data_IF_864166892917
#
_entry.id   IF_864166892917
#
_cell.length_a   1.000
_cell.length_b   1.000
_cell.length_c   1.000
_cell.angle_alpha   90.00
_cell.angle_beta   90.00
_cell.angle_gamma   90.00
#
_symmetry.space_group_name_H-M   'P 1'
#
loop_
_entity.id
_entity.type
_entity.pdbx_description
1 polymer ?
#
# COMPACT_ATOMS: atom_id res chain seq x y z
N UNK A 1 -11.55 -18.13 -1.19
CA UNK A 1 -11.00 -17.40 -2.76
C UNK A 1 -11.51 -15.99 -2.73
N UNK A 2 -10.66 -15.52 -3.70
CA UNK A 2 -11.09 -13.89 -3.96
C UNK A 2 -11.28 -13.90 -5.54
N UNK A 3 -11.73 -12.48 -5.42
CA UNK A 3 -12.64 -11.94 -6.44
C UNK A 3 -12.50 -10.75 -6.81
N UNK A 4 -11.85 -10.36 -7.62
CA UNK A 4 -11.31 -8.86 -8.37
C UNK A 4 -12.74 -8.62 -9.26
N UNK A 5 -13.55 -7.06 -8.84
CA UNK A 5 -14.54 -6.66 -10.07
C UNK A 5 -14.35 -5.16 -9.61
N UNK A 6 -14.39 -4.36 -11.02
CA UNK A 6 -14.88 -3.60 -11.33
C UNK A 6 -16.08 -3.22 -12.20
N UNK A 7 -17.30 -2.72 -11.38
CA UNK A 7 -18.89 -2.63 -11.71
C UNK A 7 -18.78 -1.92 -13.07
N UNK A 8 -19.06 -2.55 -13.96
CA UNK A 8 -19.74 -1.40 -15.15
C UNK A 8 -20.24 -0.16 -15.19
N UNK A 9 -21.27 -0.14 -14.03
CA UNK A 9 -22.32 1.25 -13.63
C UNK A 9 -21.71 2.24 -13.40
N UNK A 10 -20.12 2.16 -12.73
CA UNK A 10 -19.76 2.91 -11.74
C UNK A 10 -18.38 3.32 -12.91
N UNK A 11 -17.55 4.59 -13.04
CA UNK A 11 -16.07 4.70 -13.73
C UNK A 11 -15.19 3.69 -13.10
N UNK A 12 -14.83 3.28 -14.96
CA UNK A 12 -13.53 2.60 -14.52
C UNK A 12 -12.41 3.32 -13.72
N UNK A 13 -11.50 2.01 -13.14
CA UNK A 13 -10.24 2.73 -12.22
C UNK A 13 -9.76 4.30 -12.94
N UNK A 14 -9.22 5.16 -12.31
CA UNK A 14 -8.68 6.47 -12.78
C UNK A 14 -7.28 6.20 -12.50
N UNK A 15 -6.84 4.95 -11.76
CA UNK A 15 -5.25 4.58 -11.65
C UNK A 15 -5.50 2.88 -11.94
N UNK A 16 -4.00 2.47 -11.52
CA UNK A 16 -3.79 1.29 -11.13
C UNK A 16 -4.51 0.36 -9.40
N UNK A 17 -5.82 -0.17 -9.85
CA UNK A 17 -6.13 -0.59 -8.57
C UNK A 17 -7.48 -1.36 -9.18
N UNK A 18 -8.05 -1.68 -7.68
CA UNK A 18 -9.50 -2.24 -8.55
C UNK A 18 -10.37 -1.75 -7.44
N UNK A 19 -11.74 -1.57 -7.95
CA UNK A 19 -12.46 -0.83 -6.87
C UNK A 19 -12.76 -1.87 -6.29
N UNK A 20 -13.34 -2.98 -6.16
CA UNK A 20 -13.48 -4.28 -4.76
C UNK A 20 -12.49 -5.50 -4.96
N UNK A 21 -12.58 -6.24 -3.79
CA UNK A 21 -12.09 -7.65 -3.99
C UNK A 21 -12.78 -8.19 -2.78
N UNK A 22 -13.27 -9.27 -3.24
CA UNK A 22 -14.57 -10.16 -2.35
C UNK A 22 -13.40 -11.31 -2.25
N UNK A 23 -13.34 -11.73 -0.78
CA UNK A 23 -12.58 -12.67 -0.48
C UNK A 23 -13.83 -13.34 0.34
N UNK A 24 -13.65 -14.68 0.24
CA UNK A 24 -14.58 -15.85 1.11
C UNK A 24 -13.91 -17.15 1.45
N UNK A 25 -14.32 -18.33 2.00
CA UNK A 25 -14.15 -19.40 2.17
C UNK A 25 -13.09 -19.05 3.61
N UNK A 26 -12.51 -19.96 4.30
CA UNK A 26 -11.16 -19.73 5.10
C UNK A 26 -10.37 -19.08 5.02
N UNK A 27 -9.63 -17.97 5.87
CA UNK A 27 -8.66 -16.75 5.54
C UNK A 27 -8.20 -16.57 6.70
N UNK A 28 -6.13 -16.33 6.30
CA UNK A 28 -5.82 -16.09 7.50
C UNK A 28 -5.45 -14.21 7.27
N UNK A 29 -6.20 -13.40 7.89
CA UNK A 29 -5.94 -12.14 7.96
C UNK A 29 -4.72 -11.03 8.41
N UNK A 30 -4.35 -10.13 8.03
CA UNK A 30 -3.10 -9.47 8.32
C UNK A 30 -3.61 -8.28 8.39
N UNK A 31 -3.70 -7.63 9.36
CA UNK A 31 -3.50 -6.12 9.03
C UNK A 31 -2.27 -5.81 10.09
N UNK A 32 -1.67 -4.45 9.38
CA UNK A 32 -0.88 -3.55 9.85
C UNK A 32 -1.10 -2.55 10.46
N UNK A 33 -0.39 -2.07 10.90
CA UNK A 33 0.07 -0.62 11.46
C UNK A 33 0.44 0.38 10.51
N UNK A 34 -0.19 1.91 10.32
CA UNK A 34 0.62 2.39 9.33
C UNK A 34 2.12 2.47 9.07
N UNK A 35 2.94 1.88 7.98
CA UNK A 35 3.95 1.90 7.66
C UNK A 35 4.45 3.21 7.46
N UNK A 36 5.81 3.87 7.74
CA UNK A 36 6.61 5.24 7.47
C UNK A 36 7.97 4.29 7.10
N UNK A 37 8.59 5.58 6.22
CA UNK A 37 9.74 5.42 5.85
C UNK A 37 11.09 5.69 6.72
N UNK A 38 11.09 5.00 7.34
CA UNK A 38 12.08 4.74 8.29
C UNK A 38 12.68 3.32 8.35
N UNK A 39 13.86 3.24 8.57
CA UNK A 39 15.00 2.26 8.33
C UNK A 39 14.66 1.83 9.85
N UNK A 40 15.76 0.39 9.77
CA UNK A 40 15.14 -0.71 11.13
C UNK A 40 16.07 0.51 11.99
N UNK A 41 17.53 1.58 12.09
CA UNK A 41 17.51 1.90 12.97
C UNK A 41 17.07 3.26 13.07
N UNK A 42 15.93 3.45 13.17
CA UNK A 42 15.02 4.97 13.01
C UNK A 42 15.63 6.21 12.57
N UNK A 43 16.84 6.16 10.82
CA UNK A 43 16.61 7.06 10.49
C UNK A 43 15.36 6.98 9.39
N UNK A 44 15.32 8.48 8.98
CA UNK A 44 14.44 8.85 7.86
C UNK A 44 15.00 9.53 6.96
N UNK A 45 14.89 9.26 5.65
CA UNK A 45 15.14 10.21 4.61
C UNK A 45 14.57 11.03 4.26
N UNK A 46 15.24 12.06 3.47
CA UNK A 46 14.64 13.80 4.03
C UNK A 46 13.79 13.50 2.50
N UNK A 47 14.21 13.11 1.45
CA UNK A 47 13.36 12.74 0.31
C UNK A 47 12.11 12.12 -0.01
N UNK A 48 11.46 12.46 0.15
CA UNK A 48 9.50 12.15 0.22
C UNK A 48 9.68 11.41 -0.60
N UNK A 49 9.82 10.94 -1.79
CA UNK A 49 10.12 9.78 -3.20
C UNK A 49 11.00 8.71 -2.03
N UNK A 50 11.95 8.95 -1.66
CA UNK A 50 12.81 7.95 -0.80
C UNK A 50 11.70 7.03 0.55
N UNK A 51 11.33 8.18 1.27
CA UNK A 51 10.20 7.63 2.42
C UNK A 51 9.04 6.59 1.64
N UNK A 52 8.54 7.39 0.35
CA UNK A 52 7.78 6.12 -0.13
C UNK A 52 8.42 5.02 -0.71
N UNK A 53 9.41 5.22 -1.04
CA UNK A 53 9.91 3.59 -1.47
C UNK A 53 10.42 3.10 0.23
N UNK A 54 11.01 3.66 1.22
CA UNK A 54 11.04 2.38 2.14
C UNK A 54 10.50 2.02 3.04
N UNK A 55 8.68 3.00 3.16
CA UNK A 55 7.60 2.81 3.32
C UNK A 55 6.75 1.34 2.68
N UNK A 56 6.89 1.51 1.55
CA UNK A 56 6.60 0.20 0.91
C UNK A 56 7.33 -1.08 0.96
N UNK A 57 8.75 -0.89 0.88
CA UNK A 57 9.51 -1.87 1.39
C UNK A 57 9.30 -2.64 3.07
N UNK A 58 8.95 -1.68 3.98
CA UNK A 58 8.48 -2.09 5.12
C UNK A 58 7.14 -2.56 5.43
N UNK A 59 6.16 -2.32 4.30
CA UNK A 59 4.97 -3.08 4.27
C UNK A 59 5.54 -4.29 3.45
N UNK A 60 6.39 -4.77 2.57
CA UNK A 60 6.77 -5.84 1.89
C UNK A 60 7.18 -6.97 2.86
N UNK A 61 8.15 -6.24 3.94
CA UNK A 61 9.12 -6.84 4.62
C UNK A 61 7.99 -7.56 6.30
N UNK A 62 6.62 -6.92 6.02
CA UNK A 62 5.73 -7.16 7.32
C UNK A 62 4.74 -8.37 6.78
N UNK A 63 4.81 -7.98 5.62
CA UNK A 63 4.08 -9.27 5.00
C UNK A 63 4.61 -10.84 4.72
N UNK A 64 6.10 -10.83 3.88
CA UNK A 64 6.53 -11.51 4.32
C UNK A 64 6.94 -12.06 5.71
N UNK A 65 6.74 -11.26 6.61
CA UNK A 65 7.08 -11.99 8.02
C UNK A 65 6.10 -12.75 8.31
N UNK A 66 5.00 -12.87 7.75
CA UNK A 66 3.68 -13.89 8.03
C UNK A 66 3.56 -14.76 7.04
N UNK A 67 5.27 -14.88 5.95
CA UNK A 67 5.12 -15.35 5.19
C UNK A 67 3.71 -15.55 3.77
N UNK A 68 3.39 -14.16 3.63
CA UNK A 68 2.61 -13.33 2.64
C UNK A 68 3.60 -12.86 1.47
N UNK A 69 2.80 -12.54 0.48
CA UNK A 69 3.63 -11.88 -0.68
C UNK A 69 2.77 -10.54 -0.86
N UNK A 70 3.29 -9.61 -1.50
CA UNK A 70 2.78 -8.38 -2.38
C UNK A 70 1.33 -8.89 -2.64
N UNK A 71 1.21 -9.97 -3.13
CA UNK A 71 0.04 -10.45 -4.20
C UNK A 71 -1.54 -10.46 -3.03
N UNK A 72 -1.19 -10.92 -1.86
CA UNK A 72 -2.32 -11.06 -1.16
C UNK A 72 -2.80 -9.75 -0.36
N UNK A 73 -1.84 -8.36 -0.77
CA UNK A 73 -2.89 -7.95 -0.21
C UNK A 73 -3.79 -6.97 -0.97
N UNK A 74 -5.04 -7.01 -0.45
CA UNK A 74 -5.91 -6.73 -0.64
C UNK A 74 -6.48 -4.94 -0.67
N UNK A 75 -6.12 -4.39 0.38
CA UNK A 75 -6.18 -2.98 0.31
C UNK A 75 -4.79 -2.14 0.69
N UNK A 76 -4.49 -1.23 0.16
CA UNK A 76 -3.45 0.06 0.88
C UNK A 76 -4.20 1.27 0.96
N UNK A 77 -3.82 1.65 1.57
CA UNK A 77 -4.23 3.54 2.12
C UNK A 77 -2.80 4.08 2.63
N UNK A 78 -2.38 4.81 1.49
CA UNK A 78 -1.69 6.24 1.30
C UNK A 78 -2.12 7.43 1.85
N UNK A 79 -1.02 8.12 2.62
CA UNK A 79 -1.34 9.36 3.74
C UNK A 79 0.33 9.91 3.50
N UNK A 80 -0.25 11.32 2.31
CA UNK A 80 0.75 11.82 1.56
C UNK A 80 1.20 13.31 2.28
N UNK A 81 2.35 13.87 3.03
CA UNK A 81 1.92 15.00 2.86
C UNK A 81 3.69 15.90 1.78
N UNK A 82 2.91 17.56 1.31
CA UNK A 82 3.33 17.84 0.49
C UNK A 82 3.39 17.25 -0.67
N UNK A 83 4.13 17.50 -1.61
CA UNK A 83 3.82 17.25 -3.13
C UNK A 83 4.72 16.54 -3.71
N UNK A 84 4.31 15.49 -4.18
CA UNK A 84 5.03 14.56 -4.81
C UNK A 84 5.06 14.50 -6.23
N UNK A 85 6.25 14.36 -7.46
CA UNK A 85 6.37 13.99 -8.76
C UNK A 85 5.29 12.69 -8.70
N UNK A 86 4.35 13.04 -10.06
CA UNK A 86 3.18 12.10 -10.28
C UNK A 86 4.08 11.05 -10.81
N UNK A 87 5.01 11.28 -11.77
CA UNK A 87 5.28 10.08 -12.45
C UNK A 87 6.84 9.29 -11.73
N UNK A 88 7.71 9.82 -10.57
CA UNK A 88 8.23 9.48 -9.90
C UNK A 88 7.58 8.37 -9.02
N UNK A 89 6.27 8.61 -8.29
CA UNK A 89 5.18 7.94 -7.98
C UNK A 89 4.70 6.88 -8.29
N UNK A 90 4.24 6.87 -9.16
CA UNK A 90 3.60 5.83 -10.01
C UNK A 90 5.05 4.48 -10.72
N UNK A 91 5.82 5.10 -10.51
CA UNK A 91 7.00 3.98 -11.25
C UNK A 91 7.23 3.55 -9.61
N UNK A 92 7.56 3.97 -8.74
CA UNK A 92 7.86 3.39 -7.67
C UNK A 92 6.59 2.44 -6.84
N UNK A 93 5.32 2.95 -6.87
CA UNK A 93 4.47 2.30 -6.74
C UNK A 93 4.29 1.07 -8.05
N UNK A 94 4.33 1.06 -9.10
CA UNK A 94 4.26 -0.25 -10.02
C UNK A 94 5.28 -1.24 -9.68
N UNK A 95 6.79 -0.65 -9.55
CA UNK A 95 7.70 -1.61 -8.96
C UNK A 95 7.26 -2.52 -7.97
N UNK A 96 6.35 -1.74 -6.72
CA UNK A 96 6.38 -2.73 -5.41
C UNK A 96 5.10 -3.41 -5.90
N UNK A 97 3.63 -3.33 -6.72
CA UNK A 97 2.79 -3.65 -6.99
C UNK A 97 3.24 -5.22 -8.06
N UNK A 98 3.67 -4.92 -8.71
CA UNK A 98 4.62 -5.50 -10.08
C UNK A 98 3.19 -6.17 -10.80
N UNK A 99 2.21 -5.60 -10.91
CA UNK A 99 1.13 -6.00 -11.62
C UNK A 99 -0.12 -5.92 -10.73
N UNK A 100 0.11 -6.46 -9.65
CA UNK A 100 -1.08 -6.71 -8.63
C UNK A 100 -1.46 -5.29 -8.55
N UNK A 101 -2.78 -5.17 -8.87
CA UNK A 101 -4.39 -4.44 -8.67
C UNK A 101 -5.11 -4.07 -6.95
N UNK A 102 -4.55 -4.12 -6.11
CA UNK A 102 -5.15 -4.00 -5.04
C UNK A 102 -6.37 -3.20 -4.93
N UNK A 103 -7.24 -2.77 -3.88
CA UNK A 103 -7.83 -1.98 -3.32
C UNK A 103 -6.81 -0.94 -2.96
N UNK A 104 -7.65 0.73 -2.89
CA UNK A 104 -6.63 1.92 -2.71
C UNK A 104 -7.28 2.73 -2.83
N UNK A 105 -6.48 3.41 -1.85
CA UNK A 105 -7.09 5.24 -1.21
C UNK A 105 -5.81 5.88 -1.43
N UNK A 106 -5.57 7.01 -1.68
CA UNK A 106 -4.76 8.14 -1.87
C UNK A 106 -5.02 9.27 -1.73
N UNK A 107 -4.42 10.07 -0.36
CA UNK A 107 -4.72 11.12 0.38
C UNK A 107 -4.04 11.85 0.93
N UNK A 108 -3.54 13.20 0.57
CA UNK A 108 -2.83 14.40 0.89
C UNK A 108 -3.45 14.48 2.56
N UNK A 109 -2.80 14.78 3.07
CA UNK A 109 -2.70 15.41 4.82
C UNK A 109 -2.00 16.65 4.93
N UNK A 110 -2.57 17.36 6.31
CA UNK A 110 -1.41 18.27 6.22
C UNK A 110 -0.36 17.80 7.17
N UNK A 111 -0.48 16.77 7.89
CA UNK A 111 0.74 16.43 8.56
C UNK A 111 0.56 14.95 9.51
N UNK A 112 1.46 14.28 9.33
CA UNK A 112 1.43 12.91 10.43
C UNK A 112 1.94 13.16 11.79
N UNK A 113 2.15 12.29 12.39
CA UNK A 113 2.66 11.92 13.89
C UNK A 113 3.93 13.28 14.02
N UNK A 114 4.75 12.87 12.98
CA UNK A 114 6.12 13.37 13.30
C UNK A 114 5.74 14.44 11.96
N UNK A 115 6.76 15.87 12.10
CA UNK A 115 7.08 16.57 10.90
C UNK A 115 8.21 16.07 9.87
N UNK A 116 8.99 15.15 10.02
CA UNK A 116 9.99 14.73 9.59
C UNK A 116 9.48 13.57 8.62
N UNK A 117 8.30 12.87 8.88
CA UNK A 117 7.54 12.05 7.84
C UNK A 117 6.57 12.75 7.02
N UNK A 118 6.48 12.32 5.80
CA UNK A 118 5.92 12.59 4.74
C UNK A 118 4.74 11.48 4.02
N UNK A 119 5.41 10.21 4.44
CA UNK A 119 4.33 9.12 3.71
C UNK A 119 4.42 8.12 4.99
N UNK A 120 2.67 7.56 4.70
CA UNK A 120 2.51 6.65 5.72
C UNK A 120 1.21 5.65 4.92
N UNK A 121 1.31 4.58 5.10
CA UNK A 121 1.02 3.47 4.04
C UNK A 121 0.55 2.44 5.27
N UNK A 122 -1.24 2.32 4.80
CA UNK A 122 -2.01 1.24 5.85
C UNK A 122 -2.04 -0.07 4.95
N UNK A 123 -1.63 -1.28 5.37
CA UNK A 123 -2.41 -2.26 4.27
C UNK A 123 -3.09 -3.53 5.12
N UNK A 124 -3.54 -3.93 4.24
CA UNK A 124 -4.44 -5.65 4.77
C UNK A 124 -3.99 -6.61 3.72
N UNK A 125 -4.21 -7.43 4.18
CA UNK A 125 -3.58 -8.63 3.28
C UNK A 125 -4.70 -9.69 3.67
N UNK A 126 -4.95 -10.72 3.18
CA UNK A 126 -5.30 -12.29 3.59
C UNK A 126 -5.33 -13.02 2.35
N UNK A 127 -4.97 -14.62 2.84
CA UNK A 127 -4.12 -15.18 2.38
C UNK A 127 -4.88 -16.70 2.65
N UNK A 128 -5.82 -17.51 1.32
CA UNK A 128 -6.52 -18.73 1.89
C UNK A 128 -6.17 -19.68 2.68
N UNK A 129 -6.27 -20.17 3.24
CA UNK A 129 -5.87 -21.27 4.30
C UNK A 129 -6.41 -22.73 3.56
N UNK A 130 -5.08 -23.35 3.55
CA UNK A 130 -5.16 -24.67 2.71
C UNK A 130 -5.53 -25.61 3.67
#
# INVERSE_FOLDING_TARGET
MRTSRNPENIHPPVAPYTHQIETTGPQRWLTLSGQVGMEADGTIPESPLKQLELALENVKRNVEAANMAVEDITKLVFYLVGEFDAESRKQIMGQFLGGHLPCMTMIYVVALASPALKVEVDAWACQEMV
#
